data_IF_833146312937
#
_entry.id   IF_833146312937
#
_cell.length_a   1.000
_cell.length_b   1.000
_cell.length_c   1.000
_cell.angle_alpha   90.00
_cell.angle_beta   90.00
_cell.angle_gamma   90.00
#
_symmetry.space_group_name_H-M   'P 1'
#
loop_
_entity.id
_entity.type
_entity.pdbx_description
1 polymer ?
#
# COMPACT_ATOMS: atom_id res chain seq x y z
N UNK A 1 44.86 35.28 -93.43
CA UNK A 1 44.34 33.50 -92.82
C UNK A 1 44.64 33.86 -91.15
N UNK A 2 43.92 34.58 -90.31
CA UNK A 2 43.96 34.83 -88.77
C UNK A 2 43.62 33.56 -88.08
N UNK A 3 44.24 33.20 -87.36
CA UNK A 3 43.68 32.32 -86.19
C UNK A 3 43.45 33.26 -84.96
N UNK A 4 41.82 33.07 -85.27
CA UNK A 4 40.90 33.61 -84.08
C UNK A 4 41.12 32.55 -82.85
N UNK A 5 42.07 32.91 -81.41
CA UNK A 5 42.76 32.13 -80.28
C UNK A 5 41.18 32.61 -79.20
N UNK A 6 39.95 31.81 -79.48
CA UNK A 6 39.45 32.14 -77.90
C UNK A 6 39.73 31.42 -76.89
N UNK A 7 39.96 32.20 -75.78
CA UNK A 7 40.34 32.37 -74.46
C UNK A 7 39.26 31.54 -73.73
N UNK A 8 39.42 30.45 -73.67
CA UNK A 8 37.79 29.76 -72.38
C UNK A 8 38.23 30.47 -70.91
N UNK A 9 38.01 31.65 -70.55
CA UNK A 9 37.79 31.92 -68.74
C UNK A 9 37.35 31.51 -68.03
N UNK A 10 38.31 29.97 -67.81
CA UNK A 10 37.67 29.37 -66.60
C UNK A 10 37.34 30.24 -65.38
N UNK A 11 36.14 30.34 -64.83
CA UNK A 11 35.69 30.63 -64.26
C UNK A 11 36.12 29.51 -63.00
N UNK A 12 37.10 29.98 -62.32
CA UNK A 12 37.39 30.00 -60.81
C UNK A 12 36.47 30.60 -60.22
N UNK A 13 35.15 30.09 -59.86
CA UNK A 13 34.01 30.20 -58.74
C UNK A 13 34.89 30.25 -57.28
N UNK A 14 35.56 30.84 -56.99
CA UNK A 14 35.90 30.81 -56.07
C UNK A 14 34.50 31.12 -55.09
N UNK A 15 34.38 29.35 -54.66
CA UNK A 15 33.65 29.13 -53.27
C UNK A 15 33.61 30.12 -52.30
N UNK A 16 33.52 30.93 -52.07
CA UNK A 16 33.16 31.82 -50.86
C UNK A 16 31.71 31.48 -50.27
N UNK A 17 32.09 30.12 -49.87
CA UNK A 17 30.60 29.71 -48.92
C UNK A 17 31.65 30.32 -47.03
N UNK A 18 30.45 31.25 -46.95
CA UNK A 18 30.58 31.64 -45.25
C UNK A 18 30.56 30.77 -44.43
N UNK A 19 31.77 29.73 -43.44
CA UNK A 19 31.94 29.21 -43.14
C UNK A 19 30.99 28.71 -42.18
N UNK A 20 30.40 30.21 -41.05
CA UNK A 20 29.72 30.44 -40.32
C UNK A 20 28.20 30.56 -40.66
N UNK A 21 27.63 30.19 -42.08
CA UNK A 21 26.43 30.34 -42.87
C UNK A 21 26.53 28.98 -42.64
N UNK A 22 27.46 27.96 -43.09
CA UNK A 22 27.37 26.24 -43.23
C UNK A 22 26.73 25.83 -42.03
N UNK A 23 27.83 26.25 -41.08
CA UNK A 23 27.60 25.98 -39.20
C UNK A 23 26.33 26.31 -38.81
N UNK A 24 25.90 27.45 -38.83
CA UNK A 24 24.59 27.57 -38.62
C UNK A 24 23.57 26.67 -39.22
N UNK A 25 23.60 26.20 -40.33
CA UNK A 25 22.68 25.20 -40.94
C UNK A 25 22.69 23.90 -40.73
N UNK A 26 23.98 23.62 -40.43
CA UNK A 26 24.03 22.07 -39.35
C UNK A 26 23.67 22.38 -37.99
N UNK A 27 23.64 23.12 -37.33
CA UNK A 27 23.70 23.34 -36.63
C UNK A 27 21.99 23.41 -35.91
N UNK A 28 21.13 24.03 -37.01
CA UNK A 28 20.18 24.15 -37.23
C UNK A 28 19.31 22.66 -37.35
N UNK A 29 19.45 22.63 -38.02
CA UNK A 29 19.34 20.99 -38.84
C UNK A 29 19.33 19.87 -37.92
N UNK A 30 20.45 19.79 -36.93
CA UNK A 30 20.61 18.92 -35.31
C UNK A 30 19.78 19.42 -34.93
N UNK A 31 19.59 20.70 -34.22
CA UNK A 31 18.38 20.92 -33.44
C UNK A 31 16.99 20.39 -33.40
N UNK A 32 16.72 20.56 -35.18
CA UNK A 32 15.30 20.19 -35.23
C UNK A 32 15.30 18.72 -35.44
N UNK A 33 16.18 18.00 -35.74
CA UNK A 33 16.36 16.46 -36.00
C UNK A 33 16.28 15.82 -34.57
N UNK A 34 17.25 16.26 -32.90
CA UNK A 34 16.86 15.89 -32.19
C UNK A 34 15.68 16.12 -31.06
N UNK A 35 14.68 17.43 -31.72
CA UNK A 35 13.53 18.22 -31.27
C UNK A 35 12.53 17.05 -32.17
N UNK A 36 13.15 16.54 -33.05
CA UNK A 36 11.95 15.31 -33.98
C UNK A 36 12.05 14.08 -33.60
N UNK A 37 13.16 13.32 -33.11
CA UNK A 37 13.54 12.45 -32.33
C UNK A 37 12.99 12.53 -31.12
N UNK A 38 13.26 13.45 -30.02
CA UNK A 38 12.24 13.72 -28.91
C UNK A 38 10.86 13.33 -29.05
N UNK A 39 10.27 14.24 -30.06
CA UNK A 39 8.63 14.09 -30.15
C UNK A 39 8.05 12.61 -30.51
N UNK A 40 9.33 11.90 -31.68
CA UNK A 40 8.88 10.15 -32.08
C UNK A 40 8.55 9.59 -30.55
N UNK A 41 9.66 9.53 -29.54
CA UNK A 41 9.99 9.03 -28.84
C UNK A 41 8.74 9.33 -27.38
N UNK A 42 8.24 10.36 -27.20
CA UNK A 42 7.30 11.13 -26.43
C UNK A 42 6.01 10.18 -26.75
N UNK A 43 5.78 10.00 -28.45
CA UNK A 43 4.69 9.73 -28.91
C UNK A 43 4.83 7.69 -28.98
N UNK A 44 5.87 7.48 -28.91
CA UNK A 44 6.03 6.24 -28.76
C UNK A 44 6.07 5.90 -27.15
N UNK A 45 6.57 6.71 -26.43
CA UNK A 45 6.17 6.23 -24.94
C UNK A 45 4.59 6.64 -24.59
N UNK A 46 3.94 7.38 -25.09
CA UNK A 46 2.14 7.61 -24.80
C UNK A 46 1.70 6.38 -25.65
N UNK A 47 1.87 6.35 -26.62
CA UNK A 47 1.17 5.39 -27.57
C UNK A 47 1.33 3.53 -26.57
N UNK A 48 2.83 3.11 -26.22
CA UNK A 48 2.85 1.76 -25.81
C UNK A 48 2.90 2.35 -24.23
N UNK A 49 2.42 2.81 -23.33
CA UNK A 49 2.21 3.11 -22.24
C UNK A 49 2.03 1.33 -21.82
N UNK A 50 2.53 1.25 -20.73
CA UNK A 50 2.24 0.13 -20.25
C UNK A 50 0.55 0.02 -19.69
N UNK A 51 0.09 -1.10 -19.76
CA UNK A 51 -1.44 -1.12 -19.17
C UNK A 51 -1.28 -1.71 -17.81
N UNK A 52 -0.53 -1.55 -16.99
CA UNK A 52 -0.46 -1.95 -15.71
C UNK A 52 -1.26 -1.54 -14.75
N UNK A 53 -1.85 -2.26 -13.87
CA UNK A 53 -2.79 -2.12 -12.69
C UNK A 53 -2.00 -1.68 -11.59
N UNK A 54 -2.28 -0.19 -10.81
CA UNK A 54 -1.92 -0.12 -9.57
C UNK A 54 -2.76 0.06 -8.72
N UNK A 55 -2.37 -1.27 -7.78
CA UNK A 55 -2.72 -1.98 -6.75
C UNK A 55 -2.24 -0.96 -5.38
N UNK A 56 -3.55 -1.06 -4.28
CA UNK A 56 -2.86 -0.17 -3.03
C UNK A 56 -3.85 -1.13 -1.93
N UNK A 57 -3.14 -1.37 -0.55
CA UNK A 57 -3.95 -1.89 0.29
C UNK A 57 -5.23 -0.68 1.19
N UNK A 58 -6.20 -1.16 1.13
CA UNK A 58 -7.15 0.43 1.76
C UNK A 58 -6.69 0.48 3.50
N UNK A 59 -5.85 1.92 3.11
CA UNK A 59 -5.17 2.56 4.11
C UNK A 59 -4.19 1.66 4.84
N UNK A 60 -3.18 0.88 3.99
CA UNK A 60 -2.42 0.16 4.55
C UNK A 60 -2.82 -1.01 5.61
N UNK A 61 -4.45 -1.52 5.95
CA UNK A 61 -4.70 -1.84 7.05
C UNK A 61 -5.53 -3.10 6.41
N UNK A 62 -5.35 -4.25 7.20
CA UNK A 62 -6.01 -5.35 7.37
C UNK A 62 -6.56 -5.62 8.72
N UNK A 63 -8.04 -5.69 8.83
CA UNK A 63 -8.87 -5.65 9.95
C UNK A 63 -8.60 -7.27 10.38
N UNK A 64 -8.49 -7.16 11.80
CA UNK A 64 -8.91 -8.97 12.18
C UNK A 64 -10.45 -8.62 13.08
N UNK A 65 -11.68 -9.53 12.82
CA UNK A 65 -12.58 -9.54 13.88
C UNK A 65 -12.48 -9.82 15.42
N UNK A 66 -11.06 -10.90 15.24
CA UNK A 66 -10.19 -10.97 16.78
C UNK A 66 -9.18 -11.90 16.20
N UNK A 67 -8.40 -11.72 16.71
CA UNK A 67 -6.72 -11.87 17.25
C UNK A 67 -6.34 -13.16 18.72
N UNK A 68 -7.25 -12.85 19.65
CA UNK A 68 -6.91 -13.61 21.23
C UNK A 68 -8.34 -12.68 21.64
N UNK A 69 -8.54 -14.07 22.44
CA UNK A 69 -9.28 -14.37 22.95
C UNK A 69 -9.20 -13.69 24.44
N UNK A 70 -10.03 -12.74 24.91
CA UNK A 70 -9.91 -11.89 26.77
C UNK A 70 -10.83 -12.68 27.87
N UNK A 71 -10.23 -13.16 28.69
CA UNK A 71 -11.29 -13.57 29.84
C UNK A 71 -11.02 -12.58 30.99
N UNK A 72 -11.50 -11.89 31.56
CA UNK A 72 -11.75 -10.93 32.43
C UNK A 72 -11.25 -11.94 34.04
N UNK A 73 -9.91 -11.33 34.75
CA UNK A 73 -9.70 -11.79 35.47
C UNK A 73 -10.67 -11.31 36.90
N UNK A 74 -11.69 -12.22 37.65
CA UNK A 74 -12.58 -11.91 38.34
C UNK A 74 -11.44 -11.47 39.92
N UNK A 75 -11.52 -10.43 40.89
CA UNK A 75 -10.66 -10.26 41.37
C UNK A 75 -11.31 -11.15 42.59
N UNK A 76 -10.75 -11.76 43.47
CA UNK A 76 -11.04 -12.66 44.61
C UNK A 76 -12.14 -12.33 45.74
N UNK A 77 -11.92 -10.64 45.84
CA UNK A 77 -13.02 -10.08 46.62
C UNK A 77 -14.48 -9.64 46.35
N UNK A 78 -14.63 -10.53 45.28
CA UNK A 78 -16.40 -10.64 44.71
C UNK A 78 -16.76 -11.81 44.68
N UNK A 79 -16.46 -12.96 46.05
CA UNK A 79 -16.95 -14.05 45.64
C UNK A 79 -17.83 -14.71 47.07
N UNK A 80 -18.03 -13.54 47.48
CA UNK A 80 -19.46 -13.89 48.63
C UNK A 80 -20.65 -12.80 47.85
N UNK A 81 -21.36 -13.39 47.07
CA UNK A 81 -22.66 -11.77 46.99
C UNK A 81 -23.04 -12.52 45.36
N UNK A 82 -24.32 -13.48 45.61
CA UNK A 82 -25.40 -13.65 44.35
C UNK A 82 -25.35 -14.58 43.59
N UNK A 83 -25.39 -15.76 43.73
CA UNK A 83 -26.87 -16.50 42.59
C UNK A 83 -27.48 -15.68 41.44
N UNK A 84 -27.08 -15.79 40.28
CA UNK A 84 -28.34 -15.89 39.23
C UNK A 84 -28.06 -14.86 38.88
N UNK A 85 -27.82 -14.49 37.22
CA UNK A 85 -28.08 -13.84 36.20
C UNK A 85 -27.22 -14.50 34.87
N UNK A 86 -28.02 -15.61 34.16
CA UNK A 86 -27.56 -15.20 32.71
C UNK A 86 -27.74 -13.97 32.17
N UNK A 87 -26.93 -13.30 31.74
CA UNK A 87 -27.30 -12.65 29.94
C UNK A 87 -25.85 -12.27 29.27
N UNK A 88 -26.16 -12.74 27.59
CA UNK A 88 -25.06 -12.47 27.01
C UNK A 88 -24.68 -11.13 26.42
N UNK A 89 -23.68 -11.17 27.18
CA UNK A 89 -22.66 -9.50 26.89
C UNK A 89 -22.21 -9.00 24.85
N UNK A 90 -22.95 -8.91 24.71
CA UNK A 90 -22.42 -8.37 23.40
C UNK A 90 -22.11 -7.25 23.58
N UNK A 91 -20.57 -6.96 23.12
CA UNK A 91 -19.68 -5.61 23.87
C UNK A 91 -20.47 -4.46 23.07
N UNK A 92 -20.88 -3.54 23.77
CA UNK A 92 -21.54 -2.17 22.79
C UNK A 92 -20.27 -1.42 22.67
N UNK A 93 -19.93 -0.76 21.58
CA UNK A 93 -19.22 0.35 21.56
C UNK A 93 -19.93 1.42 22.22
N UNK A 94 -18.98 2.17 22.96
CA UNK A 94 -19.52 3.43 23.30
C UNK A 94 -19.46 4.42 22.45
N UNK A 95 -20.08 5.27 21.71
CA UNK A 95 -20.03 6.27 20.97
C UNK A 95 -20.40 7.52 22.16
N UNK A 96 -19.18 8.04 21.74
CA UNK A 96 -19.84 9.56 22.72
C UNK A 96 -19.74 10.48 21.55
N UNK A 97 -20.66 10.93 21.02
CA UNK A 97 -21.11 12.06 20.23
C UNK A 97 -20.72 13.35 21.22
N UNK A 98 -19.84 14.45 20.99
CA UNK A 98 -19.68 15.87 21.00
C UNK A 98 -19.31 16.51 20.46
N UNK A 99 -20.86 17.23 19.87
CA UNK A 99 -21.27 18.19 18.77
C UNK A 99 -20.13 19.91 19.64
N UNK A 100 -19.79 20.15 18.09
CA UNK A 100 -19.40 21.49 17.92
C UNK A 100 -19.59 22.85 18.87
N UNK A 101 -19.31 23.84 18.73
CA UNK A 101 -19.44 25.36 17.93
C UNK A 101 -18.44 26.01 17.48
N UNK A 102 -18.40 26.82 16.80
CA UNK A 102 -17.33 27.03 15.12
C UNK A 102 -17.04 28.56 16.16
N UNK A 103 -15.95 28.82 15.11
CA UNK A 103 -15.43 29.97 14.43
C UNK A 103 -14.36 31.04 15.61
N UNK A 104 -12.94 30.97 15.17
CA UNK A 104 -12.21 31.90 14.48
C UNK A 104 -10.92 32.17 14.13
N UNK A 105 -10.56 32.27 13.29
CA UNK A 105 -9.50 32.26 12.28
C UNK A 105 -7.66 32.42 13.38
N UNK A 106 -6.70 31.76 12.53
CA UNK A 106 -5.10 31.61 12.53
C UNK A 106 -4.13 32.53 13.64
N UNK A 107 -3.51 31.70 13.68
CA UNK A 107 -1.96 31.79 13.16
C UNK A 107 -1.10 31.37 13.69
N UNK A 108 0.29 30.16 12.92
CA UNK A 108 1.38 29.63 13.57
C UNK A 108 1.97 30.04 14.40
N UNK A 109 2.91 29.07 15.08
CA UNK A 109 4.23 28.87 15.89
C UNK A 109 4.56 27.88 16.17
N UNK A 110 5.82 27.27 15.09
CA UNK A 110 6.63 26.23 15.51
C UNK A 110 6.52 25.89 17.54
N UNK A 111 6.41 24.62 17.53
CA UNK A 111 7.20 24.07 19.09
C UNK A 111 7.87 22.63 18.67
N UNK A 112 8.78 22.92 18.75
CA UNK A 112 9.88 21.77 19.01
C UNK A 112 9.99 21.52 20.74
N UNK A 113 9.68 19.81 20.61
CA UNK A 113 9.63 19.65 22.31
C UNK A 113 10.51 18.51 21.78
N UNK A 114 11.59 19.12 22.60
CA UNK A 114 12.48 17.66 22.86
C UNK A 114 11.76 17.14 23.91
N UNK A 115 12.03 15.49 23.51
CA UNK A 115 11.58 14.60 25.21
C UNK A 115 12.64 14.04 25.11
N UNK A 116 13.04 14.33 26.37
CA UNK A 116 14.61 13.66 27.64
C UNK A 116 14.43 12.26 27.20
N UNK A 117 15.08 11.26 26.58
CA UNK A 117 15.45 10.33 27.04
C UNK A 117 15.89 10.10 28.57
N UNK A 118 15.00 9.74 29.94
CA UNK A 118 15.38 8.48 30.41
C UNK A 118 14.10 8.05 31.33
N UNK A 119 13.71 6.85 31.09
CA UNK A 119 13.49 6.38 32.19
C UNK A 119 13.50 4.75 31.86
N UNK A 120 14.48 4.34 33.02
CA UNK A 120 14.78 3.12 33.71
C UNK A 120 14.16 1.62 32.96
N UNK A 121 15.52 1.78 32.60
CA UNK A 121 15.79 0.19 32.38
C UNK A 121 15.48 -0.85 34.05
N UNK A 122 14.04 -1.61 34.11
CA UNK A 122 13.96 -2.64 34.77
C UNK A 122 13.62 -3.91 34.09
N UNK A 123 15.07 -4.73 34.22
CA UNK A 123 15.11 -6.13 34.52
C UNK A 123 13.90 -7.03 34.95
N UNK A 124 12.91 -7.18 33.73
CA UNK A 124 11.75 -7.86 34.55
C UNK A 124 11.93 -9.30 33.46
N UNK A 125 12.34 -10.26 33.97
CA UNK A 125 11.57 -11.82 33.57
C UNK A 125 10.62 -11.64 32.91
N UNK A 126 10.66 -12.12 31.28
CA UNK A 126 9.92 -12.32 30.79
C UNK A 126 8.50 -12.88 31.30
N UNK A 127 7.24 -12.09 30.99
CA UNK A 127 5.93 -12.56 31.72
C UNK A 127 5.79 -13.67 31.20
N UNK A 128 4.95 -14.89 31.33
CA UNK A 128 4.67 -15.39 30.84
C UNK A 128 3.71 -14.84 29.93
N UNK A 129 3.40 -15.85 28.65
CA UNK A 129 2.40 -15.05 27.26
C UNK A 129 0.99 -15.25 27.34
N UNK A 130 0.87 -15.73 28.83
CA UNK A 130 -1.07 -15.77 29.28
C UNK A 130 -1.10 -14.74 30.20
N UNK A 131 -0.29 -13.83 30.67
CA UNK A 131 -0.27 -12.45 31.65
C UNK A 131 0.00 -10.88 31.09
N UNK A 132 -0.96 -10.68 29.89
CA UNK A 132 -0.80 -9.55 29.81
C UNK A 132 -1.55 -8.51 30.53
N UNK A 133 -0.68 -6.80 31.67
CA UNK A 133 -1.84 -6.30 32.52
C UNK A 133 -1.82 -5.03 31.59
N UNK A 134 -3.46 -4.56 30.85
CA UNK A 134 -3.82 -3.62 30.48
C UNK A 134 -4.20 -2.81 31.03
N UNK A 135 -3.17 -1.85 30.91
CA UNK A 135 -3.54 0.11 32.06
C UNK A 135 -4.39 0.75 31.30
N UNK A 136 -5.67 0.76 32.17
CA UNK A 136 -6.17 1.72 31.80
C UNK A 136 -6.22 2.94 32.62
N UNK A 137 -5.75 3.91 31.85
CA UNK A 137 -5.45 5.41 32.36
C UNK A 137 -6.54 6.31 32.69
N UNK A 138 -7.76 6.08 33.70
CA UNK A 138 -8.59 7.09 34.39
C UNK A 138 -9.14 6.06 35.01
N UNK A 139 -9.24 6.79 36.55
CA UNK A 139 -9.57 6.49 37.79
C UNK A 139 -10.94 5.87 37.81
N UNK A 140 -10.57 4.14 38.30
CA UNK A 140 -11.48 3.45 38.56
C UNK A 140 -11.22 1.97 37.32
N UNK A 141 -11.03 0.66 38.93
CA UNK A 141 -10.39 -0.24 38.46
C UNK A 141 -9.76 -1.22 37.04
N UNK A 142 -8.43 -1.42 37.45
CA UNK A 142 -7.94 -2.47 36.40
C UNK A 142 -8.26 -3.34 36.22
N UNK A 143 -9.15 -3.70 35.28
CA UNK A 143 -9.84 -4.97 34.87
C UNK A 143 -8.62 -5.32 34.04
N UNK A 144 -8.14 -6.93 34.67
CA UNK A 144 -6.68 -7.63 34.53
C UNK A 144 -7.88 -9.12 33.51
N UNK A 145 -6.93 -8.42 31.96
CA UNK A 145 -7.50 -10.20 31.27
C UNK A 145 -6.60 -10.77 31.51
N UNK A 146 -6.64 -12.28 31.18
CA UNK A 146 -5.98 -13.33 30.82
C UNK A 146 -6.07 -13.60 29.49
N UNK A 147 -5.44 -13.24 28.35
CA UNK A 147 -4.91 -13.70 26.59
C UNK A 147 -5.39 -14.97 26.54
N UNK A 148 -5.59 -15.26 25.99
CA UNK A 148 -6.23 -16.81 25.39
C UNK A 148 -5.98 -17.04 23.42
N UNK A 149 -5.24 -17.80 23.23
CA UNK A 149 -5.40 -18.27 21.91
C UNK A 149 -6.31 -18.23 20.76
N UNK A 150 -7.01 -17.27 20.08
CA UNK A 150 -8.63 -17.57 19.21
C UNK A 150 -8.57 -18.70 18.96
N UNK A 151 -9.70 -19.80 18.30
CA UNK A 151 -9.61 -20.70 18.03
C UNK A 151 -9.99 -20.06 16.31
N UNK A 152 -10.24 -19.31 15.85
CA UNK A 152 -10.04 -18.85 14.74
C UNK A 152 -10.22 -17.26 14.29
N UNK A 153 -9.51 -17.36 13.64
CA UNK A 153 -9.24 -15.54 12.99
C UNK A 153 -9.77 -15.15 11.70
N UNK A 154 -10.90 -14.29 11.70
CA UNK A 154 -11.05 -13.51 10.36
C UNK A 154 -10.38 -12.12 9.93
N UNK A 155 -9.58 -12.54 8.85
CA UNK A 155 -9.02 -11.35 8.14
C UNK A 155 -9.93 -10.30 7.16
N UNK A 156 -9.95 -9.04 7.27
CA UNK A 156 -10.36 -8.31 6.52
C UNK A 156 -9.90 -7.81 5.43
N UNK A 157 -9.48 -8.13 4.29
CA UNK A 157 -8.47 -7.80 3.43
C UNK A 157 -9.26 -6.76 2.34
N UNK A 158 -8.73 -5.61 2.25
CA UNK A 158 -9.53 -4.62 1.15
C UNK A 158 -8.55 -3.79 0.31
N UNK A 159 -8.36 -4.19 -1.03
CA UNK A 159 -7.84 -4.33 -2.27
C UNK A 159 -8.17 -3.33 -3.02
N UNK A 160 -7.72 -2.21 -3.49
CA UNK A 160 -7.94 -1.16 -4.14
C UNK A 160 -7.00 -0.99 -5.42
N UNK A 161 -7.35 -1.61 -6.65
CA UNK A 161 -7.33 -1.28 -7.97
C UNK A 161 -7.49 -0.44 -8.88
N UNK A 162 -6.86 0.37 -9.11
CA UNK A 162 -6.81 1.20 -10.52
C UNK A 162 -6.07 1.14 -11.42
N UNK A 163 -7.11 1.74 -12.51
CA UNK A 163 -6.37 1.78 -14.13
C UNK A 163 -6.15 3.63 -14.46
N UNK A 164 -4.92 3.50 -14.29
CA UNK A 164 -4.40 5.54 -14.20
C UNK A 164 -4.69 5.23 -15.99
N UNK A 165 -4.12 4.46 -16.62
CA UNK A 165 -4.15 4.60 -17.82
C UNK A 165 -5.28 5.11 -19.07
N UNK A 166 -6.03 4.79 -18.65
CA UNK A 166 -7.63 5.16 -19.26
C UNK A 166 -8.01 4.70 -20.85
N UNK A 167 -7.05 3.90 -21.09
CA UNK A 167 -7.07 3.85 -22.38
C UNK A 167 -8.19 2.51 -23.17
N UNK A 168 -8.08 1.69 -22.20
CA UNK A 168 -8.68 -0.06 -22.32
C UNK A 168 -9.27 -0.54 -21.09
N UNK A 169 -9.73 -1.30 -20.98
CA UNK A 169 -10.39 -1.98 -19.77
C UNK A 169 -8.88 -3.10 -19.49
N UNK A 170 -9.24 -3.53 -18.29
CA UNK A 170 -8.03 -4.37 -17.64
C UNK A 170 -8.66 -5.74 -16.82
N UNK A 171 -8.46 -6.37 -17.76
CA UNK A 171 -9.30 -7.62 -16.90
C UNK A 171 -8.51 -8.42 -16.03
N UNK A 172 -8.46 -9.28 -14.66
CA UNK A 172 -7.92 -9.65 -13.52
C UNK A 172 -8.51 -11.02 -13.40
N UNK A 173 -7.47 -11.90 -13.62
CA UNK A 173 -8.15 -13.13 -13.74
C UNK A 173 -6.86 -13.91 -12.58
N UNK A 174 -8.11 -15.31 -12.05
CA UNK A 174 -6.81 -15.81 -10.95
C UNK A 174 -6.26 -15.20 -9.78
N UNK A 175 -6.89 -14.12 -9.21
CA UNK A 175 -5.67 -13.78 -8.27
C UNK A 175 -5.50 -14.17 -6.91
N UNK A 176 -4.87 -14.29 -6.40
CA UNK A 176 -4.54 -14.77 -5.17
C UNK A 176 -3.60 -13.79 -4.06
N UNK A 177 -4.03 -14.02 -3.00
CA UNK A 177 -3.44 -12.55 -2.24
C UNK A 177 -2.61 -13.18 -0.79
N UNK A 178 -1.83 -13.58 -0.90
CA UNK A 178 -0.68 -14.08 0.44
C UNK A 178 -0.46 -13.41 1.33
N UNK A 179 -0.10 -13.57 2.90
CA UNK A 179 0.03 -12.65 4.11
C UNK A 179 1.43 -13.48 4.11
N UNK A 180 2.05 -12.51 4.00
CA UNK A 180 3.57 -13.37 4.84
C UNK A 180 4.45 -12.24 5.58
N UNK A 181 5.04 -13.11 6.62
CA UNK A 181 5.54 -12.25 7.45
C UNK A 181 6.88 -11.41 7.58
N UNK A 182 7.00 -10.30 8.27
CA UNK A 182 8.21 -9.61 7.81
C UNK A 182 9.24 -9.94 8.53
N UNK A 183 9.37 -10.96 9.43
CA UNK A 183 9.89 -11.54 10.12
C UNK A 183 10.75 -12.68 9.89
N UNK A 184 11.81 -12.75 9.63
CA UNK A 184 12.42 -14.63 9.68
C UNK A 184 11.69 -15.57 10.08
N UNK A 185 11.35 -16.86 9.69
CA UNK A 185 12.12 -17.20 8.46
C UNK A 185 10.63 -16.39 7.02
N UNK A 186 9.92 -15.70 7.45
CA UNK A 186 9.16 -15.12 6.31
C UNK A 186 7.93 -15.95 5.80
N UNK A 187 7.53 -16.88 6.90
CA UNK A 187 6.11 -17.59 6.57
C UNK A 187 4.47 -17.05 6.27
N UNK A 188 4.44 -17.65 5.60
CA UNK A 188 2.66 -17.32 5.18
C UNK A 188 2.20 -17.57 6.37
N UNK A 189 1.10 -16.43 6.40
CA UNK A 189 -0.02 -16.49 7.91
C UNK A 189 -1.25 -17.08 6.73
N UNK A 190 -2.01 -18.71 6.99
CA UNK A 190 -2.92 -18.68 6.48
C UNK A 190 -2.65 -18.95 5.13
N UNK A 191 -3.86 -19.52 4.49
CA UNK A 191 -3.70 -19.78 3.06
C UNK A 191 -3.82 -18.98 2.26
N UNK A 192 -3.29 -18.95 0.95
CA UNK A 192 -3.68 -17.88 0.30
C UNK A 192 -4.99 -17.78 0.00
N UNK A 193 -5.76 -16.46 -0.16
CA UNK A 193 -6.95 -15.75 -0.61
C UNK A 193 -7.12 -15.63 -1.96
N UNK A 194 -7.97 -16.53 -2.51
CA UNK A 194 -8.26 -16.15 -3.86
C UNK A 194 -9.66 -15.21 -3.96
N UNK A 195 -9.30 -14.51 -4.97
CA UNK A 195 -10.28 -13.12 -5.61
C UNK A 195 -11.04 -13.94 -6.46
N UNK A 196 -12.33 -13.47 -6.81
CA UNK A 196 -13.08 -13.46 -8.06
C UNK A 196 -12.43 -12.62 -9.47
N UNK A 197 -12.53 -13.10 -10.30
CA UNK A 197 -12.05 -12.61 -12.07
C UNK A 197 -12.97 -11.27 -11.62
N UNK A 198 -12.28 -9.86 -11.81
CA UNK A 198 -12.51 -8.79 -11.83
C UNK A 198 -12.23 -7.94 -13.22
N UNK A 199 -13.08 -6.55 -13.52
CA UNK A 199 -12.88 -5.96 -14.54
C UNK A 199 -12.25 -4.23 -13.78
N UNK A 200 -10.92 -3.59 -14.23
CA UNK A 200 -10.63 -2.23 -14.08
C UNK A 200 -11.17 -1.73 -15.29
N UNK A 201 -12.34 -1.08 -15.47
CA UNK A 201 -12.82 0.12 -16.49
C UNK A 201 -11.43 1.54 -16.70
N UNK A 202 -10.86 1.90 -17.50
CA UNK A 202 -10.32 3.04 -18.51
C UNK A 202 -11.01 4.03 -17.02
N UNK A 203 -9.55 4.50 -16.64
CA UNK A 203 -9.63 5.53 -15.29
C UNK A 203 -10.52 5.66 -14.34
N UNK A 204 -10.59 4.55 -14.01
CA UNK A 204 -11.54 4.18 -12.83
C UNK A 204 -10.74 3.19 -11.62
N UNK A 205 -10.91 3.25 -10.11
CA UNK A 205 -10.69 2.76 -9.32
C UNK A 205 -11.75 1.81 -8.91
N UNK A 206 -11.65 0.37 -8.45
CA UNK A 206 -12.61 -0.09 -7.89
C UNK A 206 -11.88 -0.84 -6.76
N UNK A 207 -12.99 -1.26 -5.70
CA UNK A 207 -12.37 -1.99 -4.38
C UNK A 207 -12.77 -3.04 -4.36
N UNK A 208 -11.78 -4.01 -3.43
CA UNK A 208 -12.28 -5.52 -3.36
C UNK A 208 -12.44 -5.91 -2.18
N UNK A 209 -12.79 -6.27 -1.49
CA UNK A 209 -12.72 -6.78 -0.26
C UNK A 209 -13.40 -8.17 0.20
N UNK A 210 -12.16 -8.95 0.38
CA UNK A 210 -12.24 -10.34 0.70
C UNK A 210 -11.90 -10.98 2.62
N UNK A 211 -12.75 -12.00 3.42
CA UNK A 211 -12.58 -12.56 4.47
C UNK A 211 -11.68 -13.58 4.11
N UNK A 212 -10.33 -13.56 5.02
CA UNK A 212 -9.69 -14.89 4.89
C UNK A 212 -10.01 -14.98 6.28
N UNK A 213 -9.99 -16.78 6.33
CA UNK A 213 -10.70 -17.20 7.65
C UNK A 213 -9.39 -18.01 8.08
N UNK A 214 -8.70 -17.86 9.07
CA UNK A 214 -7.81 -18.39 9.54
C UNK A 214 -8.08 -19.18 10.70
N UNK A 215 -7.90 -20.89 10.89
CA UNK A 215 -8.27 -21.95 11.52
C UNK A 215 -7.61 -21.99 12.40
N UNK A 216 -5.79 -22.47 11.72
CA UNK A 216 -4.54 -22.72 12.69
C UNK A 216 -3.79 -21.28 13.27
N UNK A 217 -4.17 -20.90 14.31
CA UNK A 217 -3.75 -18.91 14.75
C UNK A 217 -2.56 -19.47 15.60
N UNK A 218 -2.17 -20.64 15.63
CA UNK A 218 -1.01 -20.95 16.64
C UNK A 218 0.36 -20.43 16.19
N UNK A 219 0.79 -19.95 14.52
CA UNK A 219 1.59 -18.87 14.39
C UNK A 219 1.40 -17.94 15.14
N UNK A 220 0.24 -17.19 14.37
CA UNK A 220 0.08 -15.36 15.00
C UNK A 220 0.06 -15.35 16.41
N UNK A 221 -0.44 -16.33 17.32
CA UNK A 221 -0.40 -16.52 18.94
C UNK A 221 1.35 -16.44 19.70
N UNK A 222 1.94 -17.54 18.53
CA UNK A 222 3.46 -17.63 19.14
C UNK A 222 4.16 -17.04 18.44
N UNK A 223 3.90 -15.94 17.59
CA UNK A 223 4.78 -14.91 17.24
C UNK A 223 4.40 -13.30 18.04
N UNK A 224 2.72 -12.99 17.49
CA UNK A 224 2.27 -11.60 18.36
C UNK A 224 1.31 -11.52 19.42
N UNK A 225 0.98 -12.87 20.32
CA UNK A 225 0.23 -12.44 21.37
C UNK A 225 0.22 -11.35 22.06
N UNK A 226 -0.50 -10.75 22.37
CA UNK A 226 -0.88 -9.29 23.34
C UNK A 226 -0.20 -8.26 22.72
N UNK A 227 0.41 -8.58 21.25
CA UNK A 227 0.04 -7.12 20.67
C UNK A 227 -1.02 -6.69 19.46
N UNK A 228 -1.37 -5.37 19.94
CA UNK A 228 -2.48 -4.98 19.17
C UNK A 228 -2.59 -4.91 17.80
N UNK A 229 -1.44 -4.94 17.25
CA UNK A 229 -1.20 -5.20 15.86
C UNK A 229 0.02 -5.91 15.45
N UNK A 230 0.33 -6.36 14.04
CA UNK A 230 1.80 -6.66 13.39
C UNK A 230 1.63 -6.45 11.84
N UNK A 231 3.26 -6.09 11.84
CA UNK A 231 3.45 -6.27 10.28
C UNK A 231 3.54 -7.00 9.57
N UNK A 232 3.07 -7.16 8.15
CA UNK A 232 2.94 -8.09 7.43
C UNK A 232 3.69 -7.47 6.06
N UNK A 233 4.14 -8.34 4.99
CA UNK A 233 3.72 -8.11 3.46
C UNK A 233 2.91 -9.02 3.28
N UNK A 234 1.99 -8.01 2.22
CA UNK A 234 1.05 -8.74 1.17
C UNK A 234 1.67 -8.92 -0.21
N UNK A 235 1.67 -10.31 -0.38
CA UNK A 235 1.85 -10.66 -2.06
C UNK A 235 0.36 -11.04 -3.16
N UNK A 236 0.58 -9.97 -3.80
CA UNK A 236 -0.98 -10.12 -4.80
C UNK A 236 0.10 -11.23 -6.52
N UNK A 237 -0.78 -12.10 -6.57
CA UNK A 237 -0.27 -12.74 -7.66
C UNK A 237 -1.90 -12.52 -8.83
N UNK A 238 -1.67 -12.11 -10.05
CA UNK A 238 -2.88 -12.41 -10.66
C UNK A 238 -2.21 -12.22 -12.61
N UNK A 239 -3.36 -13.05 -13.11
CA UNK A 239 -3.19 -12.85 -14.68
C UNK A 239 -4.07 -11.39 -15.09
N UNK A 240 -3.07 -10.87 -15.37
CA UNK A 240 -3.44 -9.29 -16.23
C UNK A 240 -4.10 -9.10 -17.87
N UNK A 241 -4.71 -9.12 -17.89
CA UNK A 241 -5.14 -9.45 -20.02
C UNK A 241 -5.46 -7.71 -19.76
N UNK A 242 -5.24 -7.50 -20.69
CA UNK A 242 -5.13 -5.89 -21.17
C UNK A 242 -5.45 -5.84 -22.95
N UNK A 243 -5.80 -4.69 -23.63
CA UNK A 243 -6.49 -4.88 -24.91
C UNK A 243 -6.14 -3.72 -25.54
N UNK A 244 -4.44 -3.30 -25.73
CA UNK A 244 -3.72 -2.32 -26.25
C UNK A 244 -4.31 -2.54 -28.26
N UNK A 245 -5.11 -1.34 -28.25
CA UNK A 245 -5.15 -1.37 -30.07
C UNK A 245 -6.28 -2.52 -30.54
N UNK A 246 -7.34 -3.02 -29.50
CA UNK A 246 -7.87 -3.79 -29.88
C UNK A 246 -7.04 -5.25 -29.72
N UNK A 247 -5.74 -5.19 -29.46
CA UNK A 247 -5.05 -6.95 -29.63
C UNK A 247 -5.44 -7.28 -27.77
N UNK A 248 -5.66 -8.69 -27.74
CA UNK A 248 -5.14 -8.99 -26.48
C UNK A 248 -3.71 -9.64 -26.05
N UNK A 249 -3.91 -8.77 -25.30
CA UNK A 249 -2.13 -9.12 -24.17
C UNK A 249 -2.20 -9.47 -23.10
N UNK A 250 -1.72 -11.05 -22.55
CA UNK A 250 -2.25 -11.61 -21.38
C UNK A 250 -0.47 -11.26 -20.89
N UNK A 251 -0.51 -11.15 -19.38
CA UNK A 251 0.72 -11.05 -18.79
C UNK A 251 0.26 -11.58 -17.03
N UNK A 252 1.51 -12.66 -16.83
CA UNK A 252 1.71 -12.73 -14.81
C UNK A 252 2.03 -11.59 -14.84
N UNK A 253 0.95 -11.30 -13.41
CA UNK A 253 1.68 -9.99 -12.50
C UNK A 253 1.49 -10.04 -10.97
N UNK A 254 2.83 -9.94 -10.97
CA UNK A 254 2.89 -10.06 -9.15
C UNK A 254 2.90 -8.74 -8.36
N UNK A 255 2.49 -8.34 -7.37
CA UNK A 255 2.52 -7.15 -6.69
C UNK A 255 3.21 -7.68 -5.61
N UNK A 256 3.81 -6.66 -4.84
CA UNK A 256 4.13 -6.87 -2.72
C UNK A 256 4.27 -5.35 -2.78
N UNK A 257 2.92 -5.60 -1.59
CA UNK A 257 2.95 -4.57 -0.68
C UNK A 257 2.99 -4.48 0.67
N UNK A 258 4.26 -3.28 1.11
CA UNK A 258 4.72 -4.01 2.54
C UNK A 258 4.96 -2.42 3.10
N UNK A 259 5.10 -1.98 3.94
CA UNK A 259 4.36 -2.89 5.43
C UNK A 259 2.97 -3.03 5.14
N UNK A 260 2.41 -3.84 5.39
CA UNK A 260 0.58 -3.71 5.87
C UNK A 260 0.56 -4.10 6.82
N UNK A 261 -0.29 -3.11 8.15
CA UNK A 261 -0.70 -3.42 9.41
C UNK A 261 -1.65 -4.19 9.70
N UNK A 262 -2.05 -5.79 9.97
CA UNK A 262 -2.59 -6.37 10.70
C UNK A 262 -3.08 -5.88 12.08
N UNK A 263 -4.35 -5.54 12.40
CA UNK A 263 -4.85 -5.29 13.63
C UNK A 263 -6.33 -5.73 13.93
N UNK A 264 -6.99 -4.83 14.64
CA UNK A 264 -8.45 -5.32 15.27
C UNK A 264 -9.10 -4.46 14.60
N UNK A 265 -10.11 -4.61 13.68
CA UNK A 265 -11.18 -3.80 12.98
C UNK A 265 -11.15 -2.64 13.73
N UNK A 266 -11.68 -2.71 15.75
CA UNK A 266 -11.80 -1.44 16.17
C UNK A 266 -10.66 -0.62 16.63
N UNK A 267 -9.88 -0.63 15.85
CA UNK A 267 -8.95 0.14 16.23
C UNK A 267 -7.92 0.67 14.86
N UNK A 268 -8.85 0.28 13.80
CA UNK A 268 -8.31 0.71 12.21
C UNK A 268 -7.82 2.18 12.08
N UNK A 269 -9.04 3.38 12.94
CA UNK A 269 -8.84 4.65 12.39
C UNK A 269 -7.33 5.18 13.53
N UNK A 270 -6.88 4.55 14.16
CA UNK A 270 -5.73 4.82 15.70
C UNK A 270 -4.52 4.35 14.27
N UNK A 271 -4.52 3.49 13.31
CA UNK A 271 -3.10 2.51 12.90
C UNK A 271 -3.05 2.66 11.66
N UNK A 272 -4.19 2.56 10.97
CA UNK A 272 -4.04 2.47 9.42
C UNK A 272 -3.14 4.29 9.28
N UNK A 273 -2.24 3.39 7.90
CA UNK A 273 -1.56 4.28 7.40
C UNK A 273 -1.26 3.97 5.82
N UNK A 274 -1.64 5.18 4.91
CA UNK A 274 -1.47 5.08 3.69
C UNK A 274 -0.10 5.29 2.95
N UNK A 275 0.93 4.86 4.04
CA UNK A 275 1.98 4.57 3.75
C UNK A 275 2.90 3.33 3.36
N UNK A 276 1.99 2.77 2.34
CA UNK A 276 2.07 0.93 1.57
C UNK A 276 2.50 1.06 0.48
N UNK A 277 3.34 0.93 0.34
CA UNK A 277 4.12 0.79 -0.63
C UNK A 277 3.65 -0.79 -1.78
N UNK A 278 3.07 -0.40 -3.23
CA UNK A 278 2.89 -1.37 -3.83
C UNK A 278 3.90 -1.51 -5.19
N UNK A 279 4.13 -2.57 -5.40
CA UNK A 279 5.40 -2.69 -6.31
C UNK A 279 5.23 -3.53 -6.70
N UNK A 280 5.32 -3.78 -8.52
CA UNK A 280 5.81 -4.92 -9.17
C UNK A 280 6.60 -5.75 -9.05
N UNK A 281 6.86 -6.95 -8.94
CA UNK A 281 8.03 -7.59 -8.17
C UNK A 281 8.44 -8.91 -9.29
#
# INVERSE_FOLDING_TARGET
MSDIKYIIAGEDGENTRFPCLAMVRYAMAAAVSLLAVGVIVLVIHAVFRSEDVHLSVNNGYIGADRLWDRTPVLSPDEQLGNIGATNNIKASAVVVHSKAPADVSETQLKHESTIDDDVGSSSIEPLPKECFLGCNSGDGETTQYTLQKASTTNLCVILIASNPSGRTKIDCGDTTVSLIDMSSPYKPIGEPLKLENFTVPPQTTITMQKRLKITDTTYIWNNYAGELRFSVRLQVSSTVTSYPLGKTHIKQQKYTCQPVTVGLVDVEDIFATDRVDCRPS
#
